data_IF_300124181262
#
_entry.id   IF_300124181262
#
_cell.length_a   1.000
_cell.length_b   1.000
_cell.length_c   1.000
_cell.angle_alpha   90.00
_cell.angle_beta   90.00
_cell.angle_gamma   90.00
#
_symmetry.space_group_name_H-M   'P 1'
#
loop_
_entity.id
_entity.type
_entity.pdbx_description
1 polymer ?
#
# COMPACT_ATOMS: atom_id res chain seq x y z
N UNK A 1 17.05 -43.99 15.90
CA UNK A 1 16.43 -42.58 16.40
C UNK A 1 17.12 -41.38 16.17
N UNK A 2 18.50 -41.47 16.19
CA UNK A 2 19.48 -40.27 15.51
C UNK A 2 19.44 -40.01 14.54
N UNK A 3 19.01 -41.24 13.27
CA UNK A 3 19.11 -40.65 12.16
C UNK A 3 18.02 -40.12 11.20
N UNK A 4 17.03 -40.27 11.90
CA UNK A 4 15.74 -40.10 11.57
C UNK A 4 15.66 -38.42 11.80
N UNK A 5 16.02 -38.03 12.83
CA UNK A 5 15.81 -36.84 13.70
C UNK A 5 16.96 -35.47 12.53
N UNK A 6 18.11 -36.27 12.26
CA UNK A 6 18.90 -35.64 11.09
C UNK A 6 17.92 -35.14 9.91
N UNK A 7 17.29 -36.27 9.28
CA UNK A 7 16.46 -36.31 7.77
C UNK A 7 15.56 -35.26 8.11
N UNK A 8 14.83 -35.47 9.19
CA UNK A 8 13.87 -34.44 9.39
C UNK A 8 14.27 -33.15 9.71
N UNK A 9 15.11 -32.87 10.00
CA UNK A 9 15.76 -31.57 10.10
C UNK A 9 16.57 -31.08 8.93
N UNK A 10 17.19 -31.94 8.35
CA UNK A 10 17.34 -31.39 6.70
C UNK A 10 16.28 -30.86 5.63
N UNK A 11 15.29 -31.57 6.20
CA UNK A 11 13.81 -31.25 5.61
C UNK A 11 13.25 -30.07 5.54
N UNK A 12 13.23 -29.73 6.96
CA UNK A 12 12.85 -28.54 7.34
C UNK A 12 13.27 -27.60 6.82
N UNK A 13 15.05 -27.53 6.62
CA UNK A 13 15.59 -26.60 5.76
C UNK A 13 15.49 -26.14 4.61
N UNK A 14 15.63 -27.45 3.96
CA UNK A 14 14.90 -27.16 2.71
C UNK A 14 13.97 -26.91 2.43
N UNK A 15 12.66 -27.04 3.28
CA UNK A 15 11.53 -26.11 2.78
C UNK A 15 11.83 -24.81 2.72
N UNK A 16 12.93 -24.31 3.89
CA UNK A 16 12.55 -22.57 4.06
C UNK A 16 13.62 -21.96 2.75
N UNK A 17 14.33 -22.68 2.29
CA UNK A 17 15.13 -21.97 1.05
C UNK A 17 13.98 -22.05 -0.30
N UNK A 18 13.42 -22.91 -0.38
CA UNK A 18 11.94 -22.85 -1.60
C UNK A 18 10.92 -22.15 -1.50
N UNK A 19 10.98 -21.42 -0.12
CA UNK A 19 9.91 -20.61 -0.31
C UNK A 19 10.67 -18.67 -0.40
N UNK A 20 11.81 -19.04 0.22
CA UNK A 20 12.30 -17.53 -0.28
C UNK A 20 12.54 -17.09 -1.76
N UNK A 21 12.73 -18.69 -2.54
CA UNK A 21 12.99 -18.29 -4.15
C UNK A 21 11.98 -17.88 -4.94
N UNK A 22 10.60 -18.52 -4.58
CA UNK A 22 9.46 -18.11 -5.13
C UNK A 22 8.98 -16.96 -4.71
N UNK A 23 8.92 -16.26 -3.61
CA UNK A 23 8.81 -14.86 -3.45
C UNK A 23 9.70 -13.54 -3.80
N UNK A 24 10.36 -13.97 -3.78
CA UNK A 24 11.57 -12.92 -4.76
C UNK A 24 11.42 -13.28 -6.07
N UNK A 25 11.44 -14.30 -6.70
CA UNK A 25 10.52 -14.47 -8.33
C UNK A 25 9.30 -13.72 -8.66
N UNK A 26 8.46 -14.02 -7.38
CA UNK A 26 6.99 -13.27 -7.76
C UNK A 26 7.05 -11.84 -7.60
N UNK A 27 7.81 -11.18 -6.73
CA UNK A 27 8.17 -9.87 -6.27
C UNK A 27 8.98 -9.16 -7.57
N UNK A 28 10.00 -9.84 -8.48
CA UNK A 28 9.93 -9.33 -9.67
C UNK A 28 9.53 -9.71 -10.80
N UNK A 29 8.54 -10.78 -10.97
CA UNK A 29 7.33 -10.78 -11.92
C UNK A 29 6.13 -9.76 -11.45
N UNK A 30 5.92 -9.34 -10.33
CA UNK A 30 5.40 -8.25 -10.28
C UNK A 30 5.51 -6.51 -10.61
N UNK A 31 6.89 -6.49 -10.16
CA UNK A 31 7.63 -5.26 -10.70
C UNK A 31 7.45 -5.12 -12.62
N UNK A 32 7.74 -5.94 -12.69
CA UNK A 32 7.70 -6.19 -14.27
C UNK A 32 6.75 -5.65 -14.77
N UNK A 33 5.76 -6.51 -14.32
CA UNK A 33 4.34 -5.92 -14.70
C UNK A 33 4.04 -4.43 -14.34
N UNK A 34 4.06 -4.48 -13.41
CA UNK A 34 3.89 -3.07 -12.79
C UNK A 34 4.71 -1.98 -13.84
N UNK A 35 6.01 -2.24 -13.62
CA UNK A 35 7.02 -1.32 -14.97
C UNK A 35 6.38 -1.13 -16.01
N UNK A 36 5.46 -2.24 -16.70
CA UNK A 36 4.81 -2.29 -17.65
C UNK A 36 3.17 -1.19 -18.37
N UNK A 37 2.81 -1.30 -16.75
CA UNK A 37 2.00 -0.27 -16.21
C UNK A 37 2.21 1.36 -16.89
N UNK A 38 3.61 1.89 -16.25
CA UNK A 38 4.08 3.28 -16.06
C UNK A 38 4.63 3.04 -17.45
N UNK A 39 5.13 2.30 -18.33
CA UNK A 39 5.49 2.71 -19.82
C UNK A 39 4.21 2.00 -20.59
N UNK A 40 2.61 2.52 -20.15
CA UNK A 40 1.87 2.30 -20.95
C UNK A 40 1.19 0.91 -21.83
N UNK A 41 2.06 -0.26 -21.43
CA UNK A 41 1.84 -1.44 -22.31
C UNK A 41 1.16 -2.13 -21.63
N UNK A 42 0.62 -2.28 -20.28
CA UNK A 42 -0.20 -2.80 -19.55
C UNK A 42 -1.06 -2.40 -19.40
N UNK A 43 -2.29 -2.78 -18.96
CA UNK A 43 -3.82 -2.20 -18.42
C UNK A 43 -3.76 -2.43 -16.69
N UNK A 44 -4.89 -2.02 -16.00
CA UNK A 44 -5.12 -2.39 -14.25
C UNK A 44 -6.61 -2.29 -14.23
N UNK A 45 -7.26 -2.73 -13.57
CA UNK A 45 -8.55 -2.70 -13.40
C UNK A 45 -8.87 -1.73 -12.38
N UNK A 46 -9.72 -0.76 -12.19
CA UNK A 46 -9.65 0.19 -11.65
C UNK A 46 -10.96 0.68 -11.46
N UNK A 47 -11.71 1.36 -10.36
CA UNK A 47 -12.98 2.07 -9.82
C UNK A 47 -12.69 3.21 -10.86
N UNK A 48 -13.41 3.72 -11.60
CA UNK A 48 -13.36 5.11 -12.24
C UNK A 48 -14.50 6.09 -11.36
N UNK A 49 -15.71 5.17 -10.57
CA UNK A 49 -16.32 5.88 -9.79
C UNK A 49 -16.34 5.39 -8.06
N UNK A 50 -15.52 6.59 -7.47
CA UNK A 50 -15.08 6.20 -5.68
C UNK A 50 -16.04 4.75 -5.20
N UNK A 51 -17.29 5.38 -5.37
CA UNK A 51 -18.93 4.85 -4.98
C UNK A 51 -19.17 3.71 -5.54
N UNK A 52 -18.82 2.84 -6.99
CA UNK A 52 -18.92 2.08 -7.71
C UNK A 52 -18.42 0.72 -7.63
N UNK A 53 -19.07 -0.19 -7.52
CA UNK A 53 -18.55 -1.10 -7.50
C UNK A 53 -17.99 -2.50 -8.87
N UNK A 54 -18.51 -0.70 -9.79
CA UNK A 54 -17.65 -1.73 -11.01
C UNK A 54 -16.49 -1.04 -11.27
N UNK A 55 -15.61 -2.10 -11.60
CA UNK A 55 -14.60 -1.57 -12.21
C UNK A 55 -13.92 -2.22 -13.78
N UNK A 56 -13.26 -1.22 -13.97
CA UNK A 56 -13.03 -1.04 -15.56
C UNK A 56 -11.81 -1.45 -16.22
N UNK A 57 -11.11 -2.00 -17.00
CA UNK A 57 -9.93 -1.98 -17.44
C UNK A 57 -9.40 -0.89 -18.03
N UNK A 58 -8.16 -0.42 -17.71
CA UNK A 58 -7.58 1.36 -18.11
C UNK A 58 -5.83 1.20 -18.29
N UNK A 59 -5.77 1.83 -19.32
CA UNK A 59 -4.49 2.30 -19.26
C UNK A 59 -4.05 3.75 -18.68
N UNK A 60 -2.91 3.65 -18.00
CA UNK A 60 -2.59 4.77 -17.22
C UNK A 60 -2.59 6.39 -18.00
N UNK A 61 -2.73 6.10 -18.97
CA UNK A 61 -2.65 7.39 -19.83
C UNK A 61 -3.88 7.92 -20.06
N UNK A 62 -4.87 7.21 -20.13
CA UNK A 62 -6.34 7.52 -20.24
C UNK A 62 -7.18 7.32 -19.15
N UNK A 63 -6.52 7.58 -17.78
CA UNK A 63 -7.17 7.03 -16.31
C UNK A 63 -7.64 8.09 -15.73
N UNK A 64 -8.53 8.21 -15.56
CA UNK A 64 -9.40 8.93 -14.67
C UNK A 64 -10.59 9.17 -13.88
N UNK A 65 -11.20 9.56 -12.58
CA UNK A 65 -11.50 9.07 -11.64
C UNK A 65 -12.54 10.00 -11.14
N UNK A 66 -13.75 9.95 -10.83
CA UNK A 66 -14.74 10.73 -10.25
C UNK A 66 -14.62 10.97 -9.02
N UNK A 67 -14.54 11.48 -7.98
CA UNK A 67 -14.31 12.22 -6.72
C UNK A 67 -15.61 12.20 -5.77
N UNK A 68 -15.96 12.04 -4.68
CA UNK A 68 -17.19 12.03 -3.85
C UNK A 68 -17.79 13.41 -4.17
N UNK A 69 -17.38 14.38 -4.32
CA UNK A 69 -17.70 15.67 -4.70
C UNK A 69 -19.10 15.49 -6.03
N UNK A 70 -18.47 14.35 -7.06
CA UNK A 70 -18.71 13.80 -8.34
C UNK A 70 -17.95 14.90 -9.35
N UNK A 71 -17.14 15.43 -8.67
CA UNK A 71 -15.85 15.97 -9.98
C UNK A 71 -14.86 14.98 -10.34
N UNK A 72 -15.10 14.88 -12.08
CA UNK A 72 -14.28 14.06 -12.57
C UNK A 72 -12.29 14.72 -12.64
N UNK A 73 -11.38 14.16 -12.70
CA UNK A 73 -9.84 14.35 -12.35
C UNK A 73 -9.45 13.52 -13.98
N UNK A 74 -8.82 13.92 -14.70
CA UNK A 74 -7.69 12.93 -15.12
C UNK A 74 -6.50 12.64 -14.19
N UNK A 75 -6.18 11.68 -13.75
CA UNK A 75 -4.75 11.33 -13.57
C UNK A 75 -3.72 12.13 -14.66
N UNK A 76 -2.69 13.15 -13.72
CA UNK A 76 -1.12 12.88 -14.60
C UNK A 76 -0.25 12.44 -13.47
N UNK A 77 0.18 11.26 -14.22
CA UNK A 77 1.34 10.45 -13.06
C UNK A 77 2.79 11.61 -12.99
N UNK A 78 2.93 11.77 -12.00
CA UNK A 78 4.33 12.81 -11.99
C UNK A 78 5.45 12.24 -11.48
N UNK A 79 5.13 11.23 -10.15
CA UNK A 79 6.14 10.67 -9.33
C UNK A 79 5.72 9.21 -9.40
N UNK A 80 6.81 8.51 -8.76
CA UNK A 80 6.42 6.85 -8.53
C UNK A 80 7.64 6.42 -7.78
N UNK A 81 7.25 5.43 -6.99
CA UNK A 81 8.02 4.81 -5.74
C UNK A 81 7.24 3.17 -5.91
N UNK A 82 8.39 2.25 -5.46
CA UNK A 82 7.87 0.66 -5.27
C UNK A 82 7.95 0.40 -4.17
N UNK A 83 7.08 -0.22 -3.08
CA UNK A 83 7.20 -0.49 -2.11
C UNK A 83 6.62 -1.09 -1.45
N UNK A 84 6.48 -2.41 -0.64
CA UNK A 84 5.55 -3.68 -0.14
C UNK A 84 4.45 -2.84 1.12
N UNK A 85 3.15 -2.86 0.47
CA UNK A 85 2.28 -1.73 1.43
C UNK A 85 1.67 -2.64 2.46
N UNK A 86 1.48 -3.70 2.40
CA UNK A 86 0.74 -4.83 3.01
C UNK A 86 1.54 -5.66 3.81
N UNK A 87 3.03 -5.89 3.60
CA UNK A 87 4.14 -7.00 4.02
C UNK A 87 3.88 -8.29 3.63
N UNK A 88 3.45 -8.58 2.45
CA UNK A 88 3.29 -9.85 1.80
C UNK A 88 4.78 -10.01 0.83
N UNK A 89 6.04 -9.54 1.33
CA UNK A 89 6.93 -9.44 0.18
C UNK A 89 6.86 -8.99 -1.25
N UNK A 90 5.89 -8.44 -1.73
CA UNK A 90 5.31 -8.08 -3.21
C UNK A 90 5.28 -6.91 -3.03
N UNK A 91 6.45 -5.83 -3.98
CA UNK A 91 6.14 -4.59 -3.83
C UNK A 91 4.93 -3.89 -4.92
N UNK A 92 3.95 -3.25 -3.85
CA UNK A 92 3.06 -2.26 -5.00
C UNK A 92 3.65 -0.91 -5.68
N UNK A 93 3.36 -0.77 -6.90
CA UNK A 93 3.68 0.70 -7.26
C UNK A 93 2.33 1.89 -7.01
N UNK A 94 3.33 2.67 -5.98
CA UNK A 94 2.58 3.72 -5.86
C UNK A 94 2.99 5.03 -7.00
N UNK A 95 1.52 5.70 -7.40
CA UNK A 95 1.89 6.40 -8.56
C UNK A 95 1.28 7.96 -7.47
N UNK A 96 1.80 9.26 -7.86
CA UNK A 96 1.90 10.30 -7.51
C UNK A 96 1.25 11.02 -8.06
N UNK A 97 0.14 11.81 -8.37
CA UNK A 97 0.03 12.95 -8.91
C UNK A 97 -0.47 14.14 -7.80
N UNK A 98 0.86 15.31 -8.59
CA UNK A 98 1.94 16.11 -7.05
C UNK A 98 0.57 17.00 -7.34
N UNK A 99 -0.46 17.79 -8.89
CA UNK A 99 -1.13 18.94 -8.38
C UNK A 99 -2.22 18.63 -8.10
N UNK A 100 -2.96 17.33 -7.69
CA UNK A 100 -4.40 17.21 -7.09
C UNK A 100 -3.82 16.53 -6.06
N UNK A 101 -2.66 16.34 -5.83
CA UNK A 101 -2.15 15.20 -4.75
C UNK A 101 -2.97 14.24 -3.92
N UNK A 102 -3.45 13.17 -5.41
CA UNK A 102 -3.87 11.39 -5.40
C UNK A 102 -2.84 10.93 -5.64
N UNK A 103 -3.15 9.66 -5.13
CA UNK A 103 -2.63 8.71 -5.39
C UNK A 103 -2.68 7.26 -6.04
N UNK A 104 -2.37 7.05 -7.27
CA UNK A 104 -2.62 5.94 -8.01
C UNK A 104 -1.81 4.60 -6.83
N UNK A 105 -2.14 3.80 -6.11
CA UNK A 105 -1.90 2.27 -5.93
C UNK A 105 -1.99 1.01 -6.55
N UNK A 106 -0.90 0.34 -6.87
CA UNK A 106 -1.03 -0.54 -8.05
C UNK A 106 -1.02 -1.61 -7.42
N UNK A 107 -1.45 -3.32 -7.28
CA UNK A 107 -1.52 -4.05 -6.79
C UNK A 107 -1.21 -5.40 -7.49
N UNK A 108 -0.51 -6.09 -7.46
CA UNK A 108 -0.33 -7.03 -8.10
C UNK A 108 -0.67 -8.81 -7.77
N UNK A 109 -1.76 -9.43 -8.52
CA UNK A 109 -2.45 -10.48 -7.45
C UNK A 109 -3.00 -11.19 -8.99
N UNK A 110 -2.51 -12.48 -8.83
CA UNK A 110 -3.46 -13.81 -9.95
C UNK A 110 -3.15 -12.88 -11.35
N UNK A 111 -2.35 -12.94 -11.84
CA UNK A 111 -1.91 -12.28 -13.30
C UNK A 111 -2.35 -11.18 -13.39
N UNK A 112 -3.25 -10.12 -12.25
CA UNK A 112 -3.85 -8.80 -12.73
C UNK A 112 -3.28 -7.86 -11.88
N UNK A 113 -3.40 -6.63 -12.30
CA UNK A 113 -3.15 -5.51 -11.91
C UNK A 113 -4.38 -4.87 -11.39
N UNK A 114 -4.28 -4.65 -10.20
CA UNK A 114 -5.65 -3.52 -9.73
C UNK A 114 -5.12 -2.53 -8.88
N UNK A 115 -5.88 -1.34 -9.60
CA UNK A 115 -5.76 0.09 -9.39
C UNK A 115 -6.79 0.83 -7.90
N UNK A 116 -6.26 1.05 -7.11
CA UNK A 116 -6.77 1.81 -6.34
C UNK A 116 -6.88 3.47 -6.02
N UNK A 117 -7.67 4.48 -5.99
CA UNK A 117 -7.36 5.86 -6.08
C UNK A 117 -7.25 6.16 -4.64
N UNK A 118 -6.16 6.91 -4.04
CA UNK A 118 -5.84 7.47 -2.56
C UNK A 118 -5.95 8.38 -2.46
N UNK A 119 -6.73 9.46 -1.87
CA UNK A 119 -6.53 10.91 -1.57
C UNK A 119 -5.34 11.33 -0.31
N UNK A 120 -5.05 12.45 -0.59
CA UNK A 120 -4.11 12.70 -0.01
C UNK A 120 -3.79 12.54 1.04
N UNK A 121 -5.23 12.91 2.04
CA UNK A 121 -5.34 12.62 3.20
C UNK A 121 -5.39 11.38 4.20
N UNK A 122 -5.58 10.53 2.97
CA UNK A 122 -5.59 8.43 3.43
C UNK A 122 -3.93 8.33 3.03
N UNK A 123 -2.99 8.95 2.39
CA UNK A 123 -1.82 8.34 2.11
C UNK A 123 -0.87 9.26 2.23
N UNK A 124 -0.31 9.55 3.36
CA UNK A 124 0.81 10.50 4.15
C UNK A 124 2.04 9.87 4.70
N UNK A 125 3.12 10.41 4.44
CA UNK A 125 4.01 10.10 4.65
C UNK A 125 5.06 8.73 4.72
N UNK A 126 4.28 8.13 3.24
CA UNK A 126 4.45 6.84 2.79
C UNK A 126 6.04 6.59 3.32
N UNK A 127 6.23 5.19 4.02
CA UNK A 127 7.29 5.00 4.57
C UNK A 127 7.49 3.37 3.81
N UNK A 128 9.33 3.15 4.20
CA UNK A 128 9.79 1.81 3.16
C UNK A 128 9.39 0.50 3.82
N UNK A 129 8.59 1.02 4.92
CA UNK A 129 8.45 -0.18 5.41
C UNK A 129 6.86 -0.34 5.32
N UNK A 130 6.22 0.27 4.22
CA UNK A 130 4.83 -0.02 3.37
C UNK A 130 3.95 0.96 4.51
N UNK A 131 4.36 1.26 5.83
CA UNK A 131 3.23 1.93 6.62
C UNK A 131 3.04 3.33 6.30
N UNK A 132 2.08 4.18 6.14
CA UNK A 132 1.61 5.44 6.48
C UNK A 132 0.75 6.23 7.20
N UNK A 133 0.58 7.52 7.40
CA UNK A 133 -0.71 7.61 8.35
C UNK A 133 -1.70 8.09 7.56
N UNK A 134 -3.04 8.39 7.72
CA UNK A 134 -4.00 8.83 7.34
C UNK A 134 -4.16 10.44 8.50
N UNK A 135 -4.95 10.83 7.84
CA UNK A 135 -5.79 11.97 8.43
C UNK A 135 -7.09 12.45 7.93
N UNK A 136 -8.43 12.48 9.22
CA UNK A 136 -9.18 12.80 8.59
C UNK A 136 -9.68 14.31 9.16
N UNK A 137 -11.17 14.72 8.90
CA UNK A 137 -11.77 15.97 10.03
C UNK A 137 -11.84 15.59 11.31
N UNK A 138 -11.66 16.65 12.30
CA UNK A 138 -11.90 16.77 13.58
C UNK A 138 -10.58 16.23 14.22
N UNK A 139 -9.12 16.36 13.69
CA UNK A 139 -8.41 16.42 14.25
C UNK A 139 -8.05 14.43 14.72
N UNK A 140 -8.67 13.28 13.65
CA UNK A 140 -8.53 11.84 13.91
C UNK A 140 -7.15 11.59 12.82
N UNK A 141 -6.22 10.91 13.44
CA UNK A 141 -5.00 10.59 12.58
C UNK A 141 -4.81 8.86 12.83
N UNK A 142 -4.16 8.23 11.84
CA UNK A 142 -4.25 6.79 12.47
C UNK A 142 -2.12 6.44 11.76
N UNK A 143 -2.00 5.45 12.25
CA UNK A 143 -0.80 4.72 11.08
C UNK A 143 -0.81 3.56 11.18
N UNK A 144 -0.83 2.95 9.62
CA UNK A 144 -1.29 1.43 9.43
C UNK A 144 -0.90 1.14 8.21
N UNK A 145 -0.81 0.24 7.72
CA UNK A 145 -0.56 -0.44 6.43
C UNK A 145 -2.14 -0.75 5.13
N UNK A 146 -1.81 -0.80 3.98
CA UNK A 146 -2.65 -1.41 3.18
C UNK A 146 -3.06 -3.17 3.61
N UNK A 147 -4.06 -3.24 3.00
CA UNK A 147 -4.50 -5.05 3.00
C UNK A 147 -5.24 -5.14 1.38
N UNK A 148 -4.86 -5.52 0.70
CA UNK A 148 -5.47 -5.85 -0.86
C UNK A 148 -6.30 -7.29 -1.10
N UNK A 149 -7.19 -6.90 -1.67
CA UNK A 149 -8.03 -8.45 -1.45
C UNK A 149 -8.90 -7.86 -2.88
N UNK A 150 -8.29 -8.64 -4.16
CA UNK A 150 -8.99 -8.36 -5.23
C UNK A 150 -8.77 -6.87 -5.66
N UNK A 151 -10.15 -6.71 -6.26
CA UNK A 151 -10.14 -5.12 -6.52
C UNK A 151 -10.92 -4.60 -5.12
N UNK A 152 -10.41 -4.64 -4.10
CA UNK A 152 -10.76 -4.09 -2.65
C UNK A 152 -9.53 -4.06 -1.80
N UNK A 153 -9.59 -2.17 -1.67
CA UNK A 153 -8.03 -2.00 -0.66
C UNK A 153 -8.64 -1.24 0.88
N UNK A 154 -7.94 -1.55 2.04
CA UNK A 154 -8.09 -1.55 3.10
C UNK A 154 -7.33 -1.02 3.95
N UNK A 155 -7.15 0.03 4.68
CA UNK A 155 -6.18 0.02 5.84
C UNK A 155 -6.55 -0.49 7.05
N UNK A 156 -5.64 -0.83 7.55
CA UNK A 156 -4.97 -1.58 8.75
C UNK A 156 -4.34 -1.11 9.96
N UNK A 157 -5.41 -0.64 10.38
CA UNK A 157 -4.89 0.34 11.65
C UNK A 157 -3.64 -0.05 12.39
N UNK A 158 -2.61 -0.26 12.80
CA UNK A 158 -1.82 -0.17 13.78
C UNK A 158 -1.98 1.05 15.05
N UNK A 159 -1.84 2.34 14.71
CA UNK A 159 -2.75 3.33 15.95
C UNK A 159 -3.37 4.26 15.08
N UNK A 160 -4.44 4.51 15.87
CA UNK A 160 -5.45 5.32 16.38
C UNK A 160 -5.54 6.93 16.93
N UNK A 161 -5.46 8.12 16.99
CA UNK A 161 -5.73 8.91 17.33
C UNK A 161 -6.74 9.60 17.32
N UNK A 162 -7.58 10.04 18.02
CA UNK A 162 -9.12 10.92 17.58
C UNK A 162 -8.75 12.24 19.29
N UNK A 163 -8.29 13.05 18.31
CA UNK A 163 -8.07 14.00 19.89
C UNK A 163 -9.78 14.45 19.97
N UNK A 164 -10.64 14.42 18.99
CA UNK A 164 -11.85 15.26 19.51
C UNK A 164 -12.73 14.31 20.41
N UNK A 165 -13.08 13.00 20.37
CA UNK A 165 -12.89 12.21 21.21
C UNK A 165 -12.62 12.15 22.21
N UNK A 166 -11.32 11.95 22.56
CA UNK A 166 -10.11 12.26 23.22
C UNK A 166 -10.14 10.12 23.18
N UNK A 167 -9.93 9.37 22.31
CA UNK A 167 -10.06 8.09 21.97
C UNK A 167 -8.73 7.58 21.29
N UNK A 168 -7.98 7.04 22.26
CA UNK A 168 -6.26 6.80 21.64
C UNK A 168 -5.87 5.21 21.59
N UNK A 169 -5.95 4.41 20.76
CA UNK A 169 -5.63 2.80 19.98
C UNK A 169 -4.19 2.65 19.69
N UNK A 170 -3.58 1.62 20.02
CA UNK A 170 -2.13 0.57 19.43
C UNK A 170 -2.53 -0.40 19.43
N UNK A 171 -2.10 -1.09 18.23
CA UNK A 171 -2.56 -2.39 17.91
C UNK A 171 -4.11 -2.95 18.31
N UNK A 172 -4.89 -1.73 18.50
CA UNK A 172 -6.86 -2.39 18.66
C UNK A 172 -6.56 -1.91 20.02
N UNK A 173 -5.69 -1.68 21.22
CA UNK A 173 -5.55 -1.61 22.52
C UNK A 173 -6.05 -0.05 22.85
N UNK A 174 -6.90 0.13 23.37
CA UNK A 174 -7.21 1.35 24.22
C UNK A 174 -5.95 2.17 24.91
N UNK A 175 -5.55 2.66 24.91
CA UNK A 175 -4.02 3.68 25.61
C UNK A 175 -4.14 5.38 25.97
N UNK A 176 -3.44 5.64 26.41
CA UNK A 176 -3.81 7.19 26.62
C UNK A 176 -3.29 8.11 26.00
N UNK A 177 -3.33 9.73 25.79
CA UNK A 177 -2.31 10.37 25.17
C UNK A 177 -1.37 10.35 24.53
N UNK A 178 -0.82 10.44 26.14
CA UNK A 178 0.58 10.80 26.04
C UNK A 178 1.29 9.21 25.54
N UNK A 179 0.98 8.16 26.10
CA UNK A 179 1.42 6.82 24.70
C UNK A 179 1.06 6.90 23.07
N UNK A 180 0.08 7.37 22.87
CA UNK A 180 -0.58 7.72 21.87
C UNK A 180 0.65 8.32 21.02
N UNK A 181 0.72 9.80 21.32
CA UNK A 181 1.52 10.49 20.87
C UNK A 181 3.26 10.07 20.90
N UNK A 182 3.37 9.28 22.00
CA UNK A 182 5.31 8.75 21.72
C UNK A 182 4.70 7.91 20.45
N UNK A 183 3.75 6.75 20.38
CA UNK A 183 4.08 6.01 19.33
C UNK A 183 3.97 6.87 17.49
N UNK A 184 2.96 8.05 18.06
CA UNK A 184 3.22 8.68 16.22
C UNK A 184 4.86 8.98 16.24
N UNK A 185 5.06 10.15 17.28
CA UNK A 185 6.67 10.74 17.95
C UNK A 185 7.69 9.29 17.01
N UNK A 186 7.48 8.24 17.72
CA UNK A 186 8.82 7.28 17.41
C UNK A 186 8.56 6.56 16.21
N UNK A 187 7.38 6.34 15.59
CA UNK A 187 6.84 6.40 13.54
C UNK A 187 8.00 7.31 13.54
N UNK A 188 7.99 8.45 13.44
CA UNK A 188 7.82 9.38 12.73
C UNK A 188 9.60 9.34 12.69
N UNK A 189 9.67 9.08 13.76
CA UNK A 189 11.53 9.49 13.87
C UNK A 189 12.28 7.84 13.40
N UNK A 190 11.65 6.64 14.11
CA UNK A 190 12.53 5.41 13.49
C UNK A 190 12.47 5.07 12.37
N UNK A 191 11.07 5.28 11.28
CA UNK A 191 10.70 4.85 10.45
C UNK A 191 10.89 5.78 8.66
N UNK A 192 11.96 5.01 7.58
CA UNK A 192 12.69 6.01 7.04
C UNK A 192 11.58 6.20 5.98
N UNK A 193 11.36 7.49 5.19
CA UNK A 193 10.45 8.25 3.72
C UNK A 193 11.12 7.24 2.51
N UNK A 194 9.94 6.85 1.82
CA UNK A 194 10.48 6.46 0.30
C UNK A 194 10.89 7.71 -0.12
N UNK A 195 11.98 7.27 -1.34
CA UNK A 195 12.26 8.24 -2.29
C UNK A 195 10.87 7.90 -3.48
N UNK A 196 10.82 9.07 -4.03
CA UNK A 196 9.75 9.61 -4.72
C UNK A 196 10.68 9.42 -6.59
N UNK A 197 10.53 8.80 -7.34
CA UNK A 197 11.82 8.75 -8.72
C UNK A 197 10.44 9.44 -9.80
N UNK A 198 10.79 10.70 -10.41
CA UNK A 198 9.94 11.49 -11.10
C UNK A 198 9.83 10.72 -12.50
N UNK A 199 8.81 10.74 -12.89
CA UNK A 199 8.10 10.31 -14.36
C UNK A 199 8.74 11.00 -15.54
N UNK A 200 9.38 11.06 -16.26
CA UNK A 200 9.53 11.64 -17.20
C UNK A 200 9.22 11.74 -18.85
#
# INVERSE_FOLDING_TARGET
>A
MKKLMVIFMCLVMCVSFVGCNNTEKQNDEAKETLQRVLEKEQTFTAKTIVFSDKTTEQTLEKYHFQTIDNAYYSFVPEQYAFVDMDNDNIDELVILDVKITYYLVLHYENEKVYGYNIGARSLIDLRTDGSFMTSSAGGISSIGNMCFDGSECKVINKALANDYDQEYFIDGKKTDQKTSKKYFDDWNENTSKISWVTIK
#
